data_IF_596695877271
#
_entry.id   IF_596695877271
#
_cell.length_a   1.000
_cell.length_b   1.000
_cell.length_c   1.000
_cell.angle_alpha   90.00
_cell.angle_beta   90.00
_cell.angle_gamma   90.00
#
_symmetry.space_group_name_H-M   'P 1'
#
loop_
_entity.id
_entity.type
_entity.pdbx_description
1 polymer ?
#
# COMPACT_ATOMS: atom_id res chain seq x y z
N UNK A 1 -12.47 0.60 5.75
CA UNK A 1 -11.70 1.82 5.80
C UNK A 1 -10.21 0.74 6.63
N UNK A 2 -9.32 0.78 6.33
CA UNK A 2 -8.06 0.15 6.67
C UNK A 2 -7.57 1.06 7.44
N UNK A 3 -7.12 0.34 9.09
CA UNK A 3 -6.66 1.45 9.96
C UNK A 3 -4.89 0.70 9.86
N UNK A 4 -3.80 1.51 9.89
CA UNK A 4 -2.34 1.02 10.20
C UNK A 4 -2.30 0.82 11.45
N UNK A 5 -1.76 -0.09 12.17
CA UNK A 5 -1.39 -0.37 13.24
C UNK A 5 0.29 -0.45 13.34
N UNK A 6 0.92 -0.99 12.34
CA UNK A 6 2.48 -1.18 12.34
C UNK A 6 2.58 -1.43 10.81
N UNK A 7 3.91 -0.66 10.05
CA UNK A 7 4.05 -0.71 9.01
C UNK A 7 4.87 -1.63 8.43
N UNK A 8 5.12 -2.41 9.28
CA UNK A 8 6.52 -3.01 9.32
C UNK A 8 7.93 -2.02 8.43
N UNK A 9 9.16 -2.21 8.01
CA UNK A 9 10.19 -1.74 7.30
C UNK A 9 9.91 -0.35 6.20
N UNK A 10 8.99 -0.96 5.57
CA UNK A 10 8.53 0.05 4.45
C UNK A 10 7.15 -0.47 4.24
N UNK A 11 6.13 0.13 4.26
CA UNK A 11 4.90 0.30 3.45
C UNK A 11 4.58 1.40 2.59
N UNK A 12 4.38 1.52 0.94
CA UNK A 12 3.98 2.53 0.12
C UNK A 12 2.72 2.19 -0.48
N UNK A 13 1.82 2.45 -0.50
CA UNK A 13 1.02 2.89 -1.35
C UNK A 13 1.54 3.04 -3.08
N UNK A 14 0.88 2.04 -3.92
CA UNK A 14 1.79 1.63 -4.97
C UNK A 14 0.25 1.44 -6.10
N UNK A 15 0.23 2.04 -7.13
CA UNK A 15 -0.18 1.35 -8.66
C UNK A 15 0.78 1.34 -9.88
N UNK A 16 0.28 1.45 -10.83
CA UNK A 16 1.07 0.97 -11.71
C UNK A 16 2.48 2.05 -12.45
N UNK A 17 1.90 3.23 -11.71
CA UNK A 17 2.93 4.31 -12.07
C UNK A 17 2.42 4.92 -12.96
N UNK A 18 3.39 5.49 -13.59
CA UNK A 18 3.07 6.80 -14.61
C UNK A 18 3.92 6.96 -15.89
N UNK A 19 3.47 6.57 -15.99
CA UNK A 19 4.62 6.31 -17.80
C UNK A 19 4.30 7.76 -18.68
N UNK A 20 5.51 7.86 -19.46
CA UNK A 20 5.36 9.02 -20.51
C UNK A 20 6.14 10.24 -19.73
N UNK A 21 6.07 10.33 -18.80
CA UNK A 21 7.00 11.50 -17.54
C UNK A 21 8.16 11.51 -18.06
N UNK A 22 8.54 10.66 -18.70
CA UNK A 22 10.76 10.38 -18.38
C UNK A 22 11.21 11.71 -19.25
N UNK A 23 10.75 12.38 -19.87
CA UNK A 23 11.27 13.43 -20.89
C UNK A 23 11.42 14.68 -20.15
N UNK A 24 10.22 14.50 -18.84
CA UNK A 24 10.49 15.60 -17.74
C UNK A 24 11.32 15.51 -16.36
N UNK A 25 12.23 14.07 -16.89
CA UNK A 25 12.40 13.85 -15.38
C UNK A 25 12.32 13.00 -14.41
N UNK A 26 10.72 12.60 -14.70
CA UNK A 26 10.02 11.71 -13.65
C UNK A 26 10.09 10.17 -14.11
N UNK A 27 10.82 9.54 -13.20
CA UNK A 27 10.82 8.22 -13.33
C UNK A 27 9.66 7.56 -13.37
N UNK A 28 9.27 6.13 -14.01
CA UNK A 28 8.22 5.93 -13.81
C UNK A 28 7.33 5.55 -12.72
N UNK A 29 8.04 5.00 -12.11
CA UNK A 29 7.03 4.96 -10.54
C UNK A 29 6.24 3.55 -10.18
N UNK A 30 5.09 3.52 -9.52
CA UNK A 30 4.24 2.68 -9.24
C UNK A 30 4.99 0.98 -8.77
N UNK A 31 4.19 -0.04 -8.56
CA UNK A 31 4.81 -1.11 -7.98
C UNK A 31 5.95 -1.85 -8.76
N UNK A 32 6.84 -2.22 -7.92
CA UNK A 32 8.24 -2.87 -7.95
C UNK A 32 7.88 -4.29 -8.71
N UNK A 33 6.62 -4.92 -8.41
CA UNK A 33 6.59 -6.66 -8.75
C UNK A 33 4.77 -6.07 -9.40
N UNK A 34 4.66 -5.24 -10.45
CA UNK A 34 3.64 -5.00 -11.32
C UNK A 34 2.48 -6.23 -11.51
N UNK A 35 2.84 -7.37 -11.69
CA UNK A 35 2.34 -8.83 -11.74
C UNK A 35 1.81 -9.19 -10.51
N UNK A 36 2.40 -9.08 -9.23
CA UNK A 36 2.07 -9.01 -8.19
C UNK A 36 0.63 -8.45 -7.89
N UNK A 37 0.76 -6.92 -7.84
CA UNK A 37 0.13 -6.27 -7.97
C UNK A 37 -1.60 -6.52 -8.72
N UNK A 38 -1.31 -6.55 -9.74
CA UNK A 38 -2.11 -6.87 -10.27
C UNK A 38 -3.21 -8.50 -10.13
N UNK A 39 -2.46 -9.34 -9.94
CA UNK A 39 -2.96 -10.39 -9.12
C UNK A 39 -3.57 -10.28 -8.26
N UNK A 40 -3.08 -9.75 -6.81
CA UNK A 40 -3.60 -9.36 -5.72
C UNK A 40 -4.81 -8.30 -5.95
N UNK A 41 -5.37 -7.01 -7.18
CA UNK A 41 -5.98 -6.76 -7.29
C UNK A 41 -7.28 -7.52 -7.85
N UNK A 42 -6.67 -8.53 -8.88
CA UNK A 42 -8.24 -9.38 -9.62
C UNK A 42 -8.53 -10.75 -8.89
N UNK A 43 -7.53 -10.78 -7.60
CA UNK A 43 -8.48 -11.64 -6.41
C UNK A 43 -9.42 -10.89 -5.76
N UNK A 44 -9.30 -9.93 -5.61
CA UNK A 44 -10.36 -9.38 -5.31
C UNK A 44 -11.22 -8.19 -5.66
N UNK A 45 -11.47 -8.59 -6.92
CA UNK A 45 -11.97 -8.29 -8.42
C UNK A 45 -11.63 -7.08 -8.49
N UNK A 46 -10.84 -6.04 -8.33
CA UNK A 46 -10.56 -4.48 -8.49
C UNK A 46 -10.12 -4.76 -10.09
N UNK A 47 -10.03 -3.35 -10.60
CA UNK A 47 -9.35 -3.09 -11.99
C UNK A 47 -7.90 -3.16 -11.70
N UNK A 48 -7.32 -3.63 -12.74
CA UNK A 48 -5.68 -4.18 -12.37
C UNK A 48 -5.03 -3.05 -12.04
N UNK A 49 -5.31 -2.33 -12.37
CA UNK A 49 -4.31 -0.83 -12.34
C UNK A 49 -4.72 -0.45 -10.60
N UNK A 50 -5.21 -0.66 -9.87
CA UNK A 50 -5.79 -0.03 -8.69
C UNK A 50 -4.83 0.18 -7.72
N UNK A 51 -4.85 0.87 -6.86
CA UNK A 51 -3.71 1.08 -5.91
C UNK A 51 -3.58 0.04 -4.91
N UNK A 52 -2.88 -0.57 -4.33
CA UNK A 52 -2.90 -1.67 -3.23
C UNK A 52 -1.59 -0.91 -2.64
N UNK A 53 -1.27 -1.64 -1.24
CA UNK A 53 -0.07 -1.26 -0.15
C UNK A 53 1.09 -2.18 -0.41
N UNK A 54 2.44 -1.83 -0.66
CA UNK A 54 3.67 -2.38 -1.20
C UNK A 54 3.79 -2.87 0.41
N UNK A 55 4.48 -3.88 0.76
CA UNK A 55 5.22 -4.10 1.58
C UNK A 55 6.73 -4.96 1.43
N UNK A 56 7.30 -4.05 2.39
CA UNK A 56 8.59 -4.34 2.16
C UNK A 56 9.21 -5.66 3.45
N UNK A 57 9.87 -6.55 3.12
CA UNK A 57 10.17 -7.64 4.67
C UNK A 57 8.87 -7.70 5.43
N UNK A 58 7.86 -7.75 4.73
CA UNK A 58 6.81 -8.23 6.12
C UNK A 58 6.57 -7.27 7.06
N UNK A 59 6.03 -7.04 8.27
CA UNK A 59 5.80 -6.69 9.69
C UNK A 59 4.53 -5.65 9.40
N UNK A 60 3.57 -5.82 8.14
CA UNK A 60 2.77 -4.96 8.11
C UNK A 60 1.23 -5.20 8.92
N UNK A 61 0.47 -4.43 9.91
CA UNK A 61 -0.79 -5.08 10.90
C UNK A 61 -1.36 -3.97 10.26
N UNK A 62 -2.64 -4.28 9.99
CA UNK A 62 -4.11 -3.52 9.86
C UNK A 62 -4.88 -3.97 10.00
N UNK A 63 -5.87 -3.18 10.74
CA UNK A 63 -7.16 -3.19 11.25
C UNK A 63 -8.51 -2.73 10.38
N UNK A 64 -9.33 -3.85 10.53
CA UNK A 64 -10.79 -3.55 9.15
C UNK A 64 -11.68 -2.90 10.30
N UNK A 65 -11.87 -1.20 9.53
CA UNK A 65 -12.99 -0.68 10.29
C UNK A 65 -14.11 -0.82 10.27
N UNK A 66 -14.37 -1.80 9.23
CA UNK A 66 -15.82 -2.32 8.51
C UNK A 66 -15.52 -4.07 8.08
N UNK A 67 -16.66 -4.13 7.46
CA UNK A 67 -16.22 -5.52 6.75
C UNK A 67 -15.63 -5.33 5.53
N UNK A 68 -14.20 -5.99 5.33
CA UNK A 68 -13.44 -6.00 4.19
C UNK A 68 -13.24 -7.22 3.48
N UNK A 69 -13.03 -7.26 1.96
CA UNK A 69 -12.10 -8.31 1.41
C UNK A 69 -11.00 -7.52 1.03
N UNK A 70 -9.52 -8.55 0.83
CA UNK A 70 -8.95 -8.41 0.60
C UNK A 70 -8.03 -9.79 0.65
N UNK A 71 -6.74 -9.11 0.18
CA UNK A 71 -5.97 -10.20 -0.64
C UNK A 71 -4.75 -9.67 -0.64
N UNK A 72 -3.55 -11.23 -0.78
CA UNK A 72 -2.34 -10.68 -0.82
C UNK A 72 -1.67 -11.32 -2.29
N UNK A 73 -0.43 -10.81 -2.49
CA UNK A 73 0.21 -11.85 -3.65
C UNK A 73 1.79 -10.98 -3.32
N UNK A 74 2.46 -11.90 -4.10
CA UNK A 74 4.12 -11.56 -4.25
C UNK A 74 5.08 -12.57 -3.29
N UNK A 75 5.76 -11.88 -2.44
CA UNK A 75 6.32 -12.68 -1.34
C UNK A 75 5.27 -13.21 -0.32
N UNK A 76 5.60 -14.80 -0.21
CA UNK A 76 4.72 -15.44 0.17
C UNK A 76 4.77 -15.42 1.40
N UNK A 77 4.90 -13.77 1.92
CA UNK A 77 4.50 -13.62 3.66
C UNK A 77 3.83 -14.31 4.53
N UNK A 78 4.04 -15.14 5.48
CA UNK A 78 3.03 -15.66 6.47
C UNK A 78 2.07 -15.04 6.99
N UNK A 79 0.69 -14.97 6.83
CA UNK A 79 -0.20 -13.92 7.11
C UNK A 79 -1.43 -14.35 8.46
N UNK A 80 -2.07 -13.90 8.93
CA UNK A 80 -2.67 -14.31 10.16
C UNK A 80 -3.60 -13.37 10.19
N UNK A 81 -5.05 -13.41 10.39
CA UNK A 81 -6.32 -12.57 11.64
C UNK A 81 -6.42 -12.93 12.28
N UNK A 82 -6.14 -12.25 13.84
CA UNK A 82 -6.44 -12.21 15.19
C UNK A 82 -5.56 -13.55 15.47
N UNK A 83 -4.42 -13.65 14.79
CA UNK A 83 -3.46 -14.81 15.10
C UNK A 83 -4.22 -16.05 14.34
N UNK A 84 -5.32 -16.75 13.76
CA UNK A 84 -5.37 -16.99 12.92
C UNK A 84 -5.13 -17.51 11.24
N UNK A 85 -4.11 -18.33 11.10
CA UNK A 85 -3.30 -18.72 9.88
C UNK A 85 -4.38 -18.39 8.24
N UNK A 86 -4.12 -17.65 7.55
CA UNK A 86 -4.67 -17.88 6.56
C UNK A 86 -3.53 -17.73 5.20
N UNK A 87 -4.41 -17.96 3.76
CA UNK A 87 -3.84 -18.56 2.52
C UNK A 87 -2.91 -17.16 2.02
N UNK A 88 -2.42 -17.30 1.63
CA UNK A 88 -1.66 -16.44 0.69
C UNK A 88 -1.55 -16.83 -0.77
N UNK A 89 -1.88 -15.73 -1.87
CA UNK A 89 -3.00 -16.06 -2.79
C UNK A 89 -4.18 -15.94 -3.02
N UNK A 90 -4.75 -15.46 -1.59
CA UNK A 90 -6.73 -16.43 -1.54
C UNK A 90 -7.25 -14.75 -0.65
N UNK A 91 -8.28 -15.11 -1.50
CA UNK A 91 -8.85 -14.43 -0.90
C UNK A 91 -9.63 -14.26 0.60
N UNK A 92 -9.34 -13.12 1.23
CA UNK A 92 -9.35 -13.31 2.82
C UNK A 92 -10.69 -12.35 3.20
N UNK A 93 -11.46 -12.62 3.84
CA UNK A 93 -12.73 -11.73 4.54
C UNK A 93 -12.30 -11.14 5.87
N UNK A 94 -12.21 -9.60 5.91
CA UNK A 94 -11.76 -9.13 7.47
C UNK A 94 -13.22 -8.39 7.81
N UNK A 95 -13.57 -9.09 9.16
CA UNK A 95 -14.80 -8.80 9.63
C UNK A 95 -14.39 -6.78 10.70
N UNK A 96 -15.28 -6.25 11.21
CA UNK A 96 -15.07 -5.31 11.81
C UNK A 96 -14.45 -5.41 12.71
N UNK A 97 -13.38 -4.70 13.31
CA UNK A 97 -12.46 -4.99 14.53
C UNK A 97 -11.30 -6.10 14.10
N UNK A 98 -11.07 -6.95 12.97
CA UNK A 98 -9.90 -8.28 13.00
C UNK A 98 -8.94 -7.41 12.55
N UNK A 99 -7.55 -7.88 12.83
CA UNK A 99 -6.42 -7.36 12.83
C UNK A 99 -5.94 -8.71 11.62
N UNK A 100 -5.45 -8.01 10.53
CA UNK A 100 -4.71 -8.84 9.67
C UNK A 100 -3.40 -8.26 9.64
N UNK A 101 -2.45 -9.23 10.12
CA UNK A 101 -0.89 -9.11 10.38
C UNK A 101 -0.17 -9.98 9.23
N UNK A 102 0.90 -9.49 8.89
CA UNK A 102 2.09 -10.00 7.81
C UNK A 102 3.68 -10.09 8.78
N UNK A 103 3.45 -11.61 8.61
CA UNK A 103 4.78 -12.14 9.07
C UNK A 103 6.14 -11.65 7.86
N UNK A 104 7.43 -12.28 8.12
CA UNK A 104 8.57 -11.89 7.26
C UNK A 104 8.27 -13.21 6.48
N UNK A 105 8.35 -12.59 4.44
CA UNK A 105 8.47 -13.40 4.32
C UNK A 105 9.63 -14.74 4.00
N UNK A 106 9.75 -16.01 3.94
CA UNK A 106 10.52 -16.72 3.84
C UNK A 106 11.97 -16.71 2.51
N UNK A 107 10.92 -15.98 1.70
CA UNK A 107 11.85 -16.03 0.05
C UNK A 107 11.35 -14.89 -0.63
N UNK A 108 11.79 -14.07 -1.48
CA UNK A 108 11.35 -12.75 -2.07
C UNK A 108 11.54 -11.79 -1.11
N UNK A 109 10.84 -10.53 -1.21
CA UNK A 109 11.29 -9.65 -0.74
C UNK A 109 9.74 -8.56 -0.32
N UNK A 110 9.28 -8.53 -1.48
CA UNK A 110 7.45 -7.49 -1.10
C UNK A 110 6.18 -8.52 -1.54
N UNK A 111 5.61 -8.37 -0.39
CA UNK A 111 4.16 -8.56 -0.74
C UNK A 111 3.54 -7.36 -1.06
N UNK A 112 2.24 -7.43 -1.44
CA UNK A 112 1.01 -6.68 -2.09
C UNK A 112 -0.31 -6.77 -1.59
N UNK A 113 -0.69 -5.78 -0.73
CA UNK A 113 -2.33 -6.11 0.05
C UNK A 113 -3.03 -5.37 -0.69
N UNK A 114 -4.10 -6.16 -1.87
CA UNK A 114 -4.94 -5.33 -2.15
C UNK A 114 -6.47 -5.43 -0.95
N UNK A 115 -7.23 -4.26 -1.18
CA UNK A 115 -8.61 -4.07 -0.71
C UNK A 115 -9.35 -4.01 -1.93
N UNK A 116 -11.04 -4.64 -1.67
CA UNK A 116 -11.83 -4.19 -2.64
C UNK A 116 -12.20 -3.06 -2.28
N UNK A 117 -12.34 -2.28 -3.76
CA UNK A 117 -12.61 -0.81 -3.57
C UNK A 117 -11.46 0.11 -3.25
N UNK A 118 -10.42 -0.57 -3.07
CA UNK A 118 -9.19 0.21 -2.72
C UNK A 118 -8.95 0.75 -1.31
N UNK A 119 -7.47 0.64 -1.39
CA UNK A 119 -7.13 0.82 0.51
C UNK A 119 -6.96 2.41 1.00
N UNK A 120 -7.11 3.15 -0.35
CA UNK A 120 -7.82 4.54 0.68
C UNK A 120 -9.36 5.13 -0.63
N UNK A 121 -10.31 5.71 0.27
CA UNK A 121 -11.29 5.97 -0.19
C UNK A 121 -11.05 8.00 0.03
N UNK A 122 -10.32 8.39 -1.18
CA UNK A 122 -10.53 9.57 -2.00
C UNK A 122 -10.94 9.50 -2.92
N UNK A 123 -11.99 10.65 -3.65
CA UNK A 123 -12.53 10.17 -5.09
C UNK A 123 -11.60 9.99 -5.75
N UNK A 124 -11.81 9.00 -6.94
CA UNK A 124 -10.68 9.20 -7.93
C UNK A 124 -10.60 10.65 -8.66
N UNK A 125 -9.40 11.04 -8.88
CA UNK A 125 -9.06 12.52 -9.69
C UNK A 125 -9.65 11.74 -10.97
N UNK A 126 -10.59 12.48 -11.22
CA UNK A 126 -10.60 12.73 -13.12
C UNK A 126 -9.24 12.88 -13.61
N UNK A 127 -9.78 12.21 -15.28
CA UNK A 127 -8.10 11.94 -15.96
C UNK A 127 -7.77 13.64 -16.08
N UNK A 128 -8.12 14.45 -15.75
CA UNK A 128 -7.34 16.10 -15.76
C UNK A 128 -6.56 16.60 -14.61
N UNK A 129 -5.58 17.13 -15.03
CA UNK A 129 -4.82 17.97 -13.97
C UNK A 129 -5.29 18.98 -13.30
N UNK A 130 -5.92 18.99 -12.30
CA UNK A 130 -6.18 20.11 -11.47
C UNK A 130 -5.35 19.62 -10.18
N UNK A 131 -4.61 20.80 -10.09
CA UNK A 131 -3.40 20.73 -8.84
C UNK A 131 -4.36 21.23 -7.55
N UNK A 132 -4.69 20.22 -7.25
CA UNK A 132 -5.25 21.16 -5.69
C UNK A 132 -4.02 20.79 -4.58
N UNK A 133 -3.41 21.81 -4.02
CA UNK A 133 -2.32 21.52 -2.91
C UNK A 133 -3.16 21.74 -1.93
N UNK A 134 -2.69 20.84 -0.99
CA UNK A 134 -2.85 20.18 0.26
C UNK A 134 -4.14 19.83 0.39
N UNK A 135 -3.55 18.37 0.67
CA UNK A 135 -4.29 16.74 1.22
C UNK A 135 -2.91 16.60 1.66
N UNK A 136 -2.56 16.73 3.13
CA UNK A 136 -1.30 16.07 3.90
C UNK A 136 -1.19 14.52 3.94
N UNK A 137 -0.40 13.82 3.42
CA UNK A 137 -0.41 12.06 2.69
C UNK A 137 0.68 12.04 4.20
N UNK A 138 1.25 12.80 5.17
CA UNK A 138 1.94 11.78 6.12
C UNK A 138 1.43 11.51 7.48
N UNK A 139 -0.15 11.60 7.76
CA UNK A 139 -0.85 11.02 8.75
C UNK A 139 -1.03 9.63 8.41
N UNK A 140 -0.37 8.93 9.18
CA UNK A 140 -0.26 6.90 9.49
C UNK A 140 0.59 6.23 8.75
N UNK A 141 1.50 6.83 8.62
CA UNK A 141 2.70 5.49 8.83
C UNK A 141 2.66 5.00 7.29
N UNK A 142 1.74 5.09 5.86
CA UNK A 142 2.10 4.41 4.69
C UNK A 142 2.16 5.80 4.02
N UNK A 143 3.49 5.91 3.66
CA UNK A 143 4.35 6.43 2.44
C UNK A 143 3.56 6.41 0.97
N UNK A 144 2.94 7.23 0.71
CA UNK A 144 2.45 7.95 -0.45
C UNK A 144 3.49 8.19 -1.13
N UNK A 145 4.20 7.56 -2.15
CA UNK A 145 4.88 8.17 -3.68
C UNK A 145 4.19 9.29 -4.42
N UNK A 146 3.95 9.66 -3.94
CA UNK A 146 3.33 11.18 -5.06
C UNK A 146 4.31 11.86 -5.62
N UNK A 147 5.24 11.90 -7.11
CA UNK A 147 6.07 12.61 -7.65
C UNK A 147 6.48 14.25 -7.42
N UNK A 148 4.90 14.55 -6.88
CA UNK A 148 4.66 16.01 -6.33
C UNK A 148 5.55 16.45 -4.70
N UNK A 149 5.19 15.31 -3.98
CA UNK A 149 5.83 15.31 -2.74
C UNK A 149 7.64 15.35 -3.31
N UNK A 150 8.34 16.47 -3.36
CA UNK A 150 9.45 16.39 -3.34
C UNK A 150 10.26 16.34 -1.86
N UNK A 151 11.50 15.84 -1.64
CA UNK A 151 11.64 15.53 -0.47
C UNK A 151 12.18 16.44 0.36
N UNK A 152 11.74 17.63 0.61
CA UNK A 152 12.05 18.51 1.04
C UNK A 152 12.50 17.81 3.05
N UNK A 153 13.99 17.28 2.82
CA UNK A 153 14.32 16.90 4.07
C UNK A 153 14.92 18.37 4.73
N UNK A 154 14.07 18.92 5.70
CA UNK A 154 14.94 19.85 6.83
C UNK A 154 15.17 19.17 7.95
N UNK A 155 16.32 18.87 8.27
CA UNK A 155 17.81 18.41 9.26
C UNK A 155 17.11 19.73 10.39
N UNK A 156 16.37 19.38 11.22
CA UNK A 156 16.33 20.12 12.59
C UNK A 156 17.45 19.88 13.19
N UNK A 157 18.75 20.70 13.07
CA UNK A 157 19.71 20.61 14.08
C UNK A 157 19.43 21.02 15.02
N UNK A 158 19.09 20.67 16.16
CA UNK A 158 19.12 20.30 17.22
C UNK A 158 20.23 21.60 18.37
N UNK A 159 19.74 22.28 18.76
CA UNK A 159 20.74 23.01 19.43
C UNK A 159 20.95 22.88 20.16
N UNK A 160 21.62 22.49 21.25
CA UNK A 160 22.51 22.09 22.30
C UNK A 160 22.16 23.10 23.19
N UNK A 161 21.41 23.27 24.30
CA UNK A 161 21.51 23.85 25.36
C UNK A 161 23.05 23.46 26.38
#
# INVERSE_FOLDING_TARGET
MIEVLATGPLALLQDLGRPGLAASGVGRSGAADRAALRLANRLVANPEDAAGIEVVFGGLSVRARRRLTVALAGAPAPATVDATPVGHHAVVVLRAGQVLTLGVPPTGLRTYLAVRGGPLNPPRPSRRPRADPEKNCHDKGVVVCDARCGVHGRSVQGDAG
#
